data_IF_120359006578
#
_entry.id   IF_120359006578
#
_cell.length_a   1.000
_cell.length_b   1.000
_cell.length_c   1.000
_cell.angle_alpha   90.00
_cell.angle_beta   90.00
_cell.angle_gamma   90.00
#
_symmetry.space_group_name_H-M   'P 1'
#
loop_
_entity.id
_entity.type
_entity.pdbx_description
1 polymer ?
#
# COMPACT_ATOMS: atom_id res chain seq x y z
N UNK A 1 26.73 -5.70 23.95
CA UNK A 1 25.98 -5.43 22.42
C UNK A 1 25.23 -6.81 22.40
N UNK A 2 24.39 -7.34 23.71
CA UNK A 2 23.34 -8.71 23.27
C UNK A 2 22.55 -8.52 22.50
N UNK A 3 22.75 -8.50 21.02
CA UNK A 3 21.80 -8.75 19.83
C UNK A 3 20.49 -9.99 20.33
N UNK A 4 19.75 -9.52 20.68
CA UNK A 4 18.88 -10.62 21.16
C UNK A 4 18.41 -11.62 19.79
N UNK A 5 18.02 -13.06 19.60
CA UNK A 5 17.82 -13.65 18.36
C UNK A 5 16.49 -13.15 17.92
N UNK A 6 16.72 -13.46 16.72
CA UNK A 6 15.75 -13.29 15.98
C UNK A 6 14.88 -13.93 15.60
N UNK A 7 13.43 -14.06 15.75
CA UNK A 7 12.72 -15.25 15.69
C UNK A 7 11.77 -14.81 14.50
N UNK A 8 12.23 -16.28 13.78
CA UNK A 8 11.92 -16.29 11.99
C UNK A 8 10.46 -17.39 12.01
N UNK A 9 9.54 -17.42 11.66
CA UNK A 9 8.22 -18.30 11.58
C UNK A 9 8.12 -18.37 10.45
N UNK A 10 7.88 -19.59 9.56
CA UNK A 10 7.96 -19.84 8.26
C UNK A 10 6.03 -20.85 8.04
N UNK A 11 5.64 -19.93 8.13
CA UNK A 11 3.51 -20.51 7.57
C UNK A 11 3.11 -19.21 7.05
N UNK A 12 1.55 -19.98 6.35
CA UNK A 12 0.68 -18.92 5.64
C UNK A 12 0.41 -17.87 6.61
N UNK A 13 0.51 -16.60 5.90
CA UNK A 13 0.14 -15.51 7.59
C UNK A 13 -1.69 -16.02 7.62
N UNK A 14 -2.82 -16.44 6.78
CA UNK A 14 -3.81 -16.75 7.51
C UNK A 14 -3.54 -18.01 8.67
N UNK A 15 -3.04 -18.75 8.73
CA UNK A 15 -2.69 -20.10 10.01
C UNK A 15 -1.79 -19.38 10.92
N UNK A 16 -0.86 -18.62 10.63
CA UNK A 16 -0.66 -17.34 11.58
C UNK A 16 -1.52 -16.94 12.99
N UNK A 17 -2.25 -16.30 12.15
CA UNK A 17 -3.17 -15.11 12.85
C UNK A 17 -3.75 -16.36 13.16
N UNK A 18 -4.88 -17.30 13.18
CA UNK A 18 -5.47 -18.59 13.31
C UNK A 18 -5.07 -19.02 14.57
N UNK A 19 -3.69 -19.24 15.01
CA UNK A 19 -2.81 -19.87 15.78
C UNK A 19 -2.49 -18.59 16.79
N UNK A 20 -2.15 -17.51 16.86
CA UNK A 20 -2.18 -16.53 18.00
C UNK A 20 -3.52 -15.91 18.64
N UNK A 21 -3.25 -15.82 19.79
CA UNK A 21 -4.68 -15.85 20.58
C UNK A 21 -4.41 -14.20 20.66
N UNK A 22 -5.35 -13.03 20.31
CA UNK A 22 -5.59 -11.72 20.19
C UNK A 22 -5.65 -11.50 21.61
N UNK A 23 -4.63 -11.15 22.71
CA UNK A 23 -5.65 -10.66 23.81
C UNK A 23 -5.52 -9.49 23.84
N UNK A 24 -6.60 -8.53 24.72
CA UNK A 24 -7.04 -7.43 25.18
C UNK A 24 -5.44 -7.28 25.93
N UNK A 25 -4.19 -6.20 25.62
CA UNK A 25 -3.46 -5.54 26.45
C UNK A 25 -3.57 -4.28 27.19
N UNK A 26 -3.15 -4.14 28.48
CA UNK A 26 -3.32 -2.62 28.92
C UNK A 26 -2.67 -1.45 28.58
N UNK A 27 -2.09 -2.13 27.13
CA UNK A 27 -1.77 -0.76 26.12
C UNK A 27 -2.57 -0.25 24.81
N UNK A 28 -3.61 -1.04 24.93
CA UNK A 28 -5.23 -0.76 24.32
C UNK A 28 -5.08 0.08 23.67
N UNK A 29 -5.04 0.67 22.43
CA UNK A 29 -5.31 2.38 22.13
C UNK A 29 -3.91 3.10 22.33
N UNK A 30 -2.93 2.49 22.03
CA UNK A 30 -1.90 3.13 22.02
C UNK A 30 -1.25 3.79 20.53
N UNK A 31 -2.11 3.17 19.43
CA UNK A 31 -2.09 3.87 18.05
C UNK A 31 -3.03 4.75 17.87
N UNK A 32 -3.92 5.09 18.50
CA UNK A 32 -5.09 5.90 18.13
C UNK A 32 -4.53 7.47 17.95
N UNK A 33 -3.72 7.95 18.57
CA UNK A 33 -3.10 8.99 17.97
C UNK A 33 -2.59 9.08 16.26
N UNK A 34 -2.25 7.97 15.98
CA UNK A 34 -1.68 8.01 14.74
C UNK A 34 -3.17 7.89 13.90
N UNK A 35 -4.04 7.87 14.03
CA UNK A 35 -5.40 7.98 13.62
C UNK A 35 -5.84 9.30 12.97
N UNK A 36 -5.69 9.75 13.99
CA UNK A 36 -5.63 11.66 14.01
C UNK A 36 -4.17 12.40 12.73
N UNK A 37 -3.06 11.57 13.15
CA UNK A 37 -2.24 11.96 12.48
C UNK A 37 -2.60 11.55 10.69
N UNK A 38 -2.73 10.07 10.73
CA UNK A 38 -3.15 9.77 9.27
C UNK A 38 -4.39 10.35 8.52
N UNK A 39 -5.44 10.95 9.47
CA UNK A 39 -6.76 11.67 8.84
C UNK A 39 -6.38 13.05 8.40
N UNK A 40 -5.43 13.62 9.36
CA UNK A 40 -4.37 14.97 8.62
C UNK A 40 -3.96 15.19 7.21
N UNK A 41 -2.75 14.19 7.16
CA UNK A 41 -2.01 13.78 6.00
C UNK A 41 -3.30 13.74 4.96
N UNK A 42 -3.91 12.58 4.92
CA UNK A 42 -4.68 12.33 4.18
C UNK A 42 -5.94 13.67 3.71
N UNK A 43 -6.15 14.52 4.50
CA UNK A 43 -6.91 15.49 4.07
C UNK A 43 -6.26 16.81 3.80
N UNK A 44 -4.26 16.61 3.76
CA UNK A 44 -3.51 17.37 2.95
C UNK A 44 -3.24 17.00 1.54
N UNK A 45 -3.27 15.86 1.39
CA UNK A 45 -2.90 15.16 0.42
C UNK A 45 -3.89 15.30 -0.73
N UNK A 46 -5.22 15.17 -0.27
CA UNK A 46 -6.02 15.42 -0.90
C UNK A 46 -6.60 17.27 -1.84
N UNK A 47 -6.62 18.13 -0.47
CA UNK A 47 -6.50 19.35 -0.78
C UNK A 47 -5.38 20.03 -1.82
N UNK A 48 -4.47 19.42 -1.68
CA UNK A 48 -3.00 19.83 -2.13
C UNK A 48 -3.26 19.66 -3.66
N UNK A 49 -3.77 17.93 -4.17
CA UNK A 49 -3.11 17.28 -5.61
C UNK A 49 -5.00 17.11 -5.87
N UNK A 50 -5.77 16.64 -5.09
CA UNK A 50 -7.46 16.18 -5.64
C UNK A 50 -8.03 17.73 -5.67
N UNK A 51 -8.26 18.73 -5.48
CA UNK A 51 -8.94 19.54 -5.14
C UNK A 51 -8.54 21.34 -5.83
N UNK A 52 -7.60 21.15 -5.18
CA UNK A 52 -6.79 22.13 -6.05
C UNK A 52 -6.81 22.75 -7.32
N UNK A 53 -7.16 23.67 -7.48
CA UNK A 53 -7.96 24.29 -9.70
C UNK A 53 -6.21 24.41 -10.05
N UNK A 54 -5.08 24.48 -9.32
CA UNK A 54 -3.93 24.89 -9.80
C UNK A 54 -3.60 23.44 -9.77
N UNK A 55 -3.93 22.37 -9.63
CA UNK A 55 -3.19 21.12 -9.78
C UNK A 55 -3.56 20.79 -11.11
N UNK A 56 -2.39 20.41 -12.08
CA UNK A 56 -1.69 20.25 -13.39
C UNK A 56 -1.48 18.94 -13.17
N UNK A 57 -2.32 17.90 -13.80
CA UNK A 57 -2.07 16.22 -13.90
C UNK A 57 -0.46 15.89 -13.93
N UNK A 58 0.05 15.40 -12.67
CA UNK A 58 0.85 14.87 -12.44
C UNK A 58 0.54 13.13 -11.79
N UNK A 59 2.06 13.37 -11.44
CA UNK A 59 2.07 11.51 -10.95
C UNK A 59 2.09 11.52 -9.73
N UNK A 60 2.06 12.55 -8.55
CA UNK A 60 1.57 12.49 -7.64
C UNK A 60 -0.37 12.36 -7.20
N UNK A 61 -0.66 13.45 -8.29
CA UNK A 61 -2.29 13.60 -8.17
C UNK A 61 -2.67 12.32 -8.65
N UNK A 62 -2.35 11.40 -10.02
CA UNK A 62 -2.83 10.01 -10.05
C UNK A 62 -2.55 9.37 -9.19
N UNK A 63 -1.37 8.97 -8.54
CA UNK A 63 -1.04 8.38 -7.35
C UNK A 63 -2.22 8.35 -5.99
N UNK A 64 -2.62 9.99 -5.55
CA UNK A 64 -3.74 9.84 -5.02
C UNK A 64 -5.20 9.80 -4.83
N UNK A 65 -5.58 9.62 -6.25
CA UNK A 65 -6.47 9.34 -7.06
C UNK A 65 -6.68 8.05 -7.69
N UNK A 66 -5.51 7.38 -7.21
CA UNK A 66 -5.84 5.90 -7.76
C UNK A 66 -6.91 4.99 -6.95
N UNK A 67 -7.08 5.45 -5.89
CA UNK A 67 -8.75 4.24 -4.83
C UNK A 67 -9.64 4.67 -5.66
N UNK A 68 -10.18 5.88 -5.96
CA UNK A 68 -11.24 6.16 -6.89
C UNK A 68 -11.33 5.02 -8.61
N UNK A 69 -10.19 5.31 -8.96
CA UNK A 69 -9.87 4.62 -10.16
C UNK A 69 -9.80 3.19 -10.65
N UNK A 70 -9.81 2.55 -9.48
CA UNK A 70 -9.06 1.46 -9.18
C UNK A 70 -10.57 0.34 -8.63
N UNK A 71 -11.45 0.93 -8.18
CA UNK A 71 -12.68 0.72 -7.49
C UNK A 71 -13.46 -0.85 -8.53
N UNK A 72 -13.08 -1.79 -8.00
CA UNK A 72 -13.65 -3.34 -8.10
C UNK A 72 -13.06 -3.65 -9.64
N UNK A 73 -11.44 -3.25 -9.91
CA UNK A 73 -10.37 -4.07 -10.24
C UNK A 73 -9.29 -4.36 -9.96
N UNK A 74 -8.75 -5.30 -10.29
CA UNK A 74 -7.35 -5.49 -9.97
C UNK A 74 -6.32 -4.79 -10.85
N UNK A 75 -5.18 -4.52 -9.82
CA UNK A 75 -4.09 -3.69 -10.00
C UNK A 75 -2.52 -4.26 -10.38
N UNK A 76 -2.12 -3.88 -11.36
CA UNK A 76 -0.57 -4.47 -11.56
C UNK A 76 -0.15 -2.65 -11.65
N UNK A 77 0.60 -3.00 -10.68
CA UNK A 77 1.79 -1.56 -10.44
C UNK A 77 2.72 -1.67 -11.11
N UNK A 78 3.13 -1.03 -12.03
CA UNK A 78 5.14 -1.30 -12.80
C UNK A 78 5.47 -0.69 -11.31
N UNK A 79 7.10 -1.14 -11.56
CA UNK A 79 7.81 -0.54 -10.69
C UNK A 79 8.72 0.62 -10.54
N UNK A 80 9.97 1.05 -10.22
CA UNK A 80 10.43 2.53 -10.27
C UNK A 80 8.87 3.15 -9.48
N UNK A 81 9.78 4.95 -9.81
CA UNK A 81 9.10 5.92 -8.97
C UNK A 81 7.28 5.74 -9.14
N UNK A 82 6.60 5.30 -9.65
CA UNK A 82 5.22 5.12 -9.61
C UNK A 82 4.15 4.42 -8.23
N UNK A 83 5.01 2.83 -7.93
CA UNK A 83 4.94 1.90 -7.10
C UNK A 83 5.25 2.78 -5.87
N UNK A 84 6.29 3.68 -5.53
CA UNK A 84 6.57 4.73 -4.45
C UNK A 84 6.01 5.44 -4.48
N UNK A 85 4.76 6.83 -4.96
CA UNK A 85 4.09 7.40 -4.92
C UNK A 85 2.89 6.66 -4.96
N UNK A 86 2.22 5.74 -5.17
CA UNK A 86 1.27 4.96 -4.82
C UNK A 86 0.94 4.78 -3.27
N UNK A 87 2.36 3.96 -3.08
CA UNK A 87 2.62 3.39 -1.05
C UNK A 87 2.95 4.74 -0.25
N UNK A 88 3.38 5.96 -0.63
CA UNK A 88 3.45 7.09 -0.14
C UNK A 88 1.54 8.03 0.09
N UNK A 89 1.08 8.01 -1.32
CA UNK A 89 -0.15 9.18 -1.77
C UNK A 89 -1.70 8.66 -1.77
N UNK A 90 -0.85 7.36 -2.26
CA UNK A 90 -2.49 6.34 -2.62
C UNK A 90 -3.53 5.70 -1.53
N UNK A 91 -4.49 4.85 -1.54
CA UNK A 91 -4.94 3.68 -0.91
C UNK A 91 -5.01 2.65 -2.14
N UNK A 92 -4.98 1.45 -1.63
CA UNK A 92 -5.50 0.46 -2.60
C UNK A 92 -6.18 -0.29 -2.28
N UNK A 93 -7.62 -0.86 -1.82
CA UNK A 93 -8.76 -1.44 -1.47
C UNK A 93 -8.92 -2.83 -2.26
N UNK A 94 -8.31 -3.10 -3.16
CA UNK A 94 -7.90 -4.08 -4.26
C UNK A 94 -7.06 -5.16 -4.38
N UNK A 95 -7.32 -5.92 -5.31
CA UNK A 95 -5.78 -6.75 -5.15
C UNK A 95 -4.88 -5.86 -6.36
N UNK A 96 -3.31 -5.99 -5.85
CA UNK A 96 -2.43 -5.28 -5.99
C UNK A 96 -1.58 -6.55 -6.64
N UNK A 97 -0.41 -6.63 -7.59
CA UNK A 97 0.28 -7.40 -8.64
C UNK A 97 1.24 -6.12 -9.02
N UNK A 98 2.51 -7.21 -8.25
CA UNK A 98 3.72 -5.95 -8.78
C UNK A 98 5.22 -7.23 -8.65
N UNK A 99 6.41 -6.71 -9.44
CA UNK A 99 7.37 -7.82 -9.86
C UNK A 99 8.38 -6.83 -8.97
N UNK A 100 8.34 -7.47 -7.83
CA UNK A 100 9.38 -7.14 -6.51
C UNK A 100 10.47 -7.92 -6.52
N UNK A 101 10.10 -9.04 -6.93
CA UNK A 101 11.55 -9.73 -6.34
C UNK A 101 13.01 -9.26 -6.87
N UNK A 102 12.97 -9.51 -7.98
CA UNK A 102 14.46 -8.63 -8.57
C UNK A 102 13.95 -6.90 -9.23
N UNK A 103 12.75 -6.65 -8.97
CA UNK A 103 12.27 -4.96 -9.53
C UNK A 103 12.53 -4.54 -10.25
N UNK A 104 12.79 -5.47 -11.67
CA UNK A 104 13.36 -5.03 -12.72
C UNK A 104 12.23 -3.95 -13.78
N UNK A 105 12.44 -3.50 -14.58
CA UNK A 105 11.82 -2.58 -15.47
C UNK A 105 11.23 -3.06 -16.47
N UNK A 106 11.70 -4.83 -16.93
CA UNK A 106 11.39 -5.43 -17.60
C UNK A 106 10.73 -6.12 -17.78
N UNK A 107 9.58 -6.63 -18.91
CA UNK A 107 8.47 -7.83 -18.74
C UNK A 107 7.41 -7.43 -18.11
N UNK A 108 7.45 -6.10 -17.26
CA UNK A 108 6.07 -5.20 -16.91
C UNK A 108 4.44 -5.48 -17.64
N UNK A 109 4.80 -5.27 -18.66
CA UNK A 109 3.37 -5.37 -20.43
C UNK A 109 3.40 -7.37 -20.09
N UNK A 110 3.82 -7.65 -20.10
CA UNK A 110 3.47 -9.28 -20.21
C UNK A 110 3.04 -9.95 -18.51
N UNK A 111 3.71 -9.63 -17.64
CA UNK A 111 2.94 -10.46 -16.46
C UNK A 111 2.00 -9.39 -16.10
N UNK A 112 1.65 -8.19 -16.35
CA UNK A 112 0.11 -7.43 -16.55
C UNK A 112 -0.56 -8.30 -17.13
N UNK A 113 -0.50 -8.75 -18.52
CA UNK A 113 -1.00 -9.51 -19.51
C UNK A 113 -1.59 -10.91 -19.01
N UNK A 114 -0.71 -11.22 -18.25
CA UNK A 114 -0.94 -12.76 -17.60
C UNK A 114 -2.01 -12.63 -16.50
N UNK A 115 -1.66 -11.46 -15.96
CA UNK A 115 -2.46 -11.27 -14.32
C UNK A 115 -4.15 -11.21 -14.81
N UNK A 116 -3.92 -10.55 -15.84
CA UNK A 116 -5.56 -10.25 -16.45
C UNK A 116 -6.40 -11.32 -16.87
N UNK A 117 -5.28 -12.47 -17.35
CA UNK A 117 -6.34 -13.49 -18.21
C UNK A 117 -6.39 -14.25 -16.89
N UNK A 118 -6.13 -14.85 -15.03
CA UNK A 118 -6.54 -15.55 -14.29
C UNK A 118 -7.54 -15.06 -13.60
#
# INVERSE_FOLDING_TARGET
QTHLPQLHWVASPKSWVERVDVKSSSTQGWADGLLTDIAHVRAHISDEFLFSSASTLNEIALAADIEERTQSVDVFLGNSLFVRLVDMFGRLNTEVFTNRGASGIDGLFATASGVQRS
#
